data_IF_000661974127
#
_entry.id   IF_000661974127
#
_cell.length_a   1.000
_cell.length_b   1.000
_cell.length_c   1.000
_cell.angle_alpha   90.00
_cell.angle_beta   90.00
_cell.angle_gamma   90.00
#
_symmetry.space_group_name_H-M   'P 1'
#
loop_
_entity.id
_entity.type
_entity.pdbx_description
1 polymer ?
#
# COMPACT_ATOMS: atom_id res chain seq x y z
N UNK A 1 4.08 12.79 -14.02
CA UNK A 1 3.96 13.66 -12.90
C UNK A 1 2.71 14.32 -13.96
N UNK A 2 2.61 14.98 -14.98
CA UNK A 2 1.66 15.06 -16.16
C UNK A 2 0.02 14.35 -16.32
N UNK A 3 0.86 13.06 -16.56
CA UNK A 3 -0.22 12.21 -16.96
C UNK A 3 -1.18 12.12 -15.55
N UNK A 4 -0.17 11.89 -14.84
CA UNK A 4 -0.91 11.69 -13.36
C UNK A 4 -2.09 12.65 -12.59
N UNK A 5 -1.70 13.86 -12.74
CA UNK A 5 -2.33 15.23 -12.89
C UNK A 5 -3.65 15.06 -13.53
N UNK A 6 -3.62 14.56 -15.44
CA UNK A 6 -4.83 14.30 -15.96
C UNK A 6 -5.88 13.02 -15.61
N UNK A 7 -5.23 12.09 -15.14
CA UNK A 7 -6.02 10.80 -14.69
C UNK A 7 -6.86 11.28 -12.79
N UNK A 8 -6.11 12.05 -12.30
CA UNK A 8 -6.75 12.32 -11.01
C UNK A 8 -7.77 13.34 -11.53
N UNK A 9 -8.05 14.26 -12.59
CA UNK A 9 -8.79 15.64 -12.72
C UNK A 9 -10.02 14.69 -13.42
N UNK A 10 -9.52 13.63 -14.50
CA UNK A 10 -10.58 12.65 -15.02
C UNK A 10 -10.86 11.67 -13.78
N UNK A 11 -10.76 11.25 -12.97
CA UNK A 11 -11.14 10.70 -11.83
C UNK A 11 -12.18 11.70 -11.11
N UNK A 12 -11.37 12.63 -10.45
CA UNK A 12 -12.77 13.90 -10.12
C UNK A 12 -13.59 13.83 -11.08
N UNK A 13 -13.89 14.10 -12.31
CA UNK A 13 -15.38 14.17 -13.48
C UNK A 13 -16.04 13.06 -13.23
N UNK A 14 -15.79 11.42 -13.64
CA UNK A 14 -16.04 10.33 -13.25
C UNK A 14 -17.05 10.61 -11.77
N UNK A 15 -16.59 10.93 -10.59
CA UNK A 15 -16.92 10.62 -9.28
C UNK A 15 -17.83 12.24 -9.34
N UNK A 16 -18.01 13.08 -9.77
CA UNK A 16 -19.11 14.48 -9.79
C UNK A 16 -20.10 13.64 -10.55
N UNK A 17 -19.97 12.94 -11.84
CA UNK A 17 -21.08 12.43 -12.35
C UNK A 17 -21.73 11.37 -11.50
N UNK A 18 -21.56 9.97 -11.08
CA UNK A 18 -21.51 9.70 -10.32
C UNK A 18 -22.35 9.98 -9.15
N UNK A 19 -21.76 11.08 -8.57
CA UNK A 19 -22.04 10.94 -6.83
C UNK A 19 -23.09 12.43 -6.78
N UNK A 20 -22.11 13.29 -7.85
CA UNK A 20 -23.08 14.73 -7.60
C UNK A 20 -22.39 15.62 -7.22
N UNK A 21 -21.07 15.72 -6.26
CA UNK A 21 -20.14 16.57 -5.86
C UNK A 21 -18.86 15.50 -6.23
N UNK A 22 -18.02 17.14 -6.00
CA UNK A 22 -16.38 16.59 -5.90
C UNK A 22 -15.71 16.02 -4.87
N UNK A 23 -15.62 15.08 -4.82
CA UNK A 23 -15.38 13.97 -3.87
C UNK A 23 -13.82 13.98 -3.25
N UNK A 24 -12.65 14.13 -4.83
CA UNK A 24 -11.00 14.60 -4.64
C UNK A 24 -11.13 15.79 -4.66
N UNK A 25 -10.39 16.21 -3.49
CA UNK A 25 -9.91 17.74 -3.66
C UNK A 25 -8.82 18.17 -4.37
N UNK A 26 -8.94 19.39 -4.92
CA UNK A 26 -7.92 19.84 -5.48
C UNK A 26 -6.91 20.98 -4.58
N UNK A 27 -7.46 21.24 -3.52
CA UNK A 27 -7.12 21.81 -2.78
C UNK A 27 -6.80 21.87 -1.30
N UNK A 28 -6.39 22.75 -0.52
CA UNK A 28 -6.22 22.43 0.98
C UNK A 28 -7.66 22.55 1.54
N UNK A 29 -8.59 24.02 0.77
CA UNK A 29 -10.06 23.84 1.06
C UNK A 29 -10.94 22.94 0.73
N UNK A 30 -10.82 22.37 -0.56
CA UNK A 30 -11.69 21.09 -0.76
C UNK A 30 -11.29 19.93 0.24
N UNK A 31 -10.00 19.74 0.73
CA UNK A 31 -10.13 18.72 1.49
C UNK A 31 -10.57 18.76 2.90
N UNK A 32 -9.90 19.68 3.33
CA UNK A 32 -10.75 20.47 5.21
C UNK A 32 -12.85 20.23 4.95
N UNK A 33 -13.10 21.16 3.73
CA UNK A 33 -14.24 20.93 3.58
C UNK A 33 -14.98 19.32 4.00
N UNK A 34 -14.29 18.38 2.73
CA UNK A 34 -14.13 17.15 2.24
C UNK A 34 -14.45 16.56 3.60
N UNK A 35 -13.09 16.36 4.64
CA UNK A 35 -12.82 16.11 6.09
C UNK A 35 -14.39 16.10 6.95
N UNK A 36 -14.40 17.30 7.15
CA UNK A 36 -15.24 17.78 7.79
C UNK A 36 -16.73 17.38 7.46
N UNK A 37 -17.24 17.05 6.35
CA UNK A 37 -18.69 16.49 5.61
C UNK A 37 -18.53 14.85 6.25
N UNK A 38 -17.63 14.48 6.16
CA UNK A 38 -17.17 12.66 6.68
C UNK A 38 -17.16 13.35 8.40
N UNK A 39 -16.58 13.55 8.74
CA UNK A 39 -16.88 13.98 10.60
C UNK A 39 -17.90 14.04 11.03
N UNK A 40 -18.66 15.07 10.13
CA UNK A 40 -19.72 15.73 10.43
C UNK A 40 -20.94 14.25 10.28
N UNK A 41 -21.00 13.65 9.84
CA UNK A 41 -21.76 12.70 8.85
C UNK A 41 -21.82 11.21 9.89
N UNK A 42 -20.51 10.80 9.78
CA UNK A 42 -19.77 9.49 10.62
C UNK A 42 -19.27 9.14 11.76
N UNK A 43 -18.81 10.58 12.09
CA UNK A 43 -17.69 10.57 13.32
C UNK A 43 -18.00 11.00 14.48
N UNK A 44 -19.78 11.82 14.44
CA UNK A 44 -20.40 12.20 15.62
C UNK A 44 -21.24 11.45 15.74
N UNK A 45 -22.24 10.19 15.36
CA UNK A 45 -22.49 9.45 16.20
C UNK A 45 -22.29 8.84 17.60
N UNK A 46 -23.37 9.29 18.18
CA UNK A 46 -23.57 9.12 19.27
C UNK A 46 -22.64 7.20 20.47
N UNK A 47 -23.23 6.23 19.07
CA UNK A 47 -22.28 4.86 18.90
C UNK A 47 -20.65 4.77 19.26
N UNK A 48 -20.41 5.66 17.84
CA UNK A 48 -19.25 6.09 17.59
C UNK A 48 -18.08 6.54 18.46
N UNK A 49 -19.11 7.75 19.26
CA UNK A 49 -18.39 8.59 20.39
C UNK A 49 -18.00 8.00 21.62
N UNK A 50 -19.15 6.74 21.79
CA UNK A 50 -18.89 6.01 23.11
C UNK A 50 -18.07 4.53 22.58
N UNK A 51 -17.58 4.23 21.59
CA UNK A 51 -16.85 3.35 21.39
C UNK A 51 -15.30 3.83 20.90
N UNK A 52 -14.44 3.63 21.40
CA UNK A 52 -13.31 3.81 20.92
C UNK A 52 -12.43 3.53 19.55
N UNK A 53 -12.91 2.11 19.81
CA UNK A 53 -12.18 0.77 18.58
C UNK A 53 -12.84 1.10 17.22
N UNK A 54 -13.91 1.31 17.34
CA UNK A 54 -14.71 1.65 16.37
C UNK A 54 -14.86 3.38 15.74
N UNK A 55 -14.56 3.79 16.59
CA UNK A 55 -14.36 5.48 16.36
C UNK A 55 -12.80 5.26 15.17
N UNK A 56 -11.85 4.60 16.13
CA UNK A 56 -10.23 4.28 15.33
C UNK A 56 -10.66 3.87 13.85
N UNK A 57 -11.72 2.75 14.00
CA UNK A 57 -11.58 1.89 12.48
C UNK A 57 -12.28 2.93 11.30
N UNK A 58 -12.97 3.45 12.09
CA UNK A 58 -14.07 4.56 11.14
C UNK A 58 -13.33 5.85 10.49
N UNK A 59 -12.19 6.46 11.89
CA UNK A 59 -11.26 7.25 11.23
C UNK A 59 -10.24 6.94 10.06
N UNK A 60 -9.37 6.17 10.60
CA UNK A 60 -8.65 5.42 9.78
C UNK A 60 -8.74 5.03 8.43
N UNK A 61 -10.24 4.29 8.11
CA UNK A 61 -10.91 4.31 6.92
C UNK A 61 -11.60 5.39 5.96
N UNK A 62 -12.41 6.29 6.80
CA UNK A 62 -13.36 7.56 5.80
C UNK A 62 -11.85 8.37 6.09
N UNK A 63 -11.18 9.33 6.51
CA UNK A 63 -10.33 10.30 6.88
C UNK A 63 -9.19 10.02 6.51
N UNK A 64 -8.74 8.76 6.36
CA UNK A 64 -7.34 8.55 6.21
C UNK A 64 -6.95 7.81 4.86
N UNK A 65 -7.87 7.27 4.69
CA UNK A 65 -7.46 6.38 3.19
C UNK A 65 -7.70 7.25 1.76
N UNK A 66 -8.45 8.94 1.99
CA UNK A 66 -8.89 9.52 0.52
C UNK A 66 -7.82 10.57 0.68
N UNK A 67 -6.99 10.45 1.79
CA UNK A 67 -5.79 11.89 1.84
C UNK A 67 -4.68 11.28 0.71
N UNK A 68 -4.36 9.40 0.69
CA UNK A 68 -3.03 9.66 -0.02
C UNK A 68 -3.08 10.22 -1.48
N UNK A 69 -4.59 10.08 -2.52
CA UNK A 69 -4.48 10.94 -3.53
C UNK A 69 -4.12 12.15 -3.80
N UNK A 70 -4.65 12.79 -2.75
CA UNK A 70 -4.81 14.21 -2.83
C UNK A 70 -2.87 14.55 -2.75
N UNK A 71 -2.57 13.97 -1.44
CA UNK A 71 -1.14 14.11 -1.37
C UNK A 71 -0.42 13.95 -2.28
N UNK A 72 -0.54 12.76 -3.18
CA UNK A 72 0.13 12.70 -4.68
C UNK A 72 -0.07 14.00 -5.69
N UNK A 73 -1.42 14.17 -5.60
CA UNK A 73 -1.88 15.31 -6.58
C UNK A 73 -1.10 16.72 -6.53
N UNK A 74 -1.32 17.01 -5.20
CA UNK A 74 0.05 18.34 -4.77
C UNK A 74 1.58 18.07 -5.05
N UNK A 75 2.07 16.63 -4.90
CA UNK A 75 3.25 16.58 -5.19
C UNK A 75 3.70 16.71 -6.55
N UNK A 76 2.80 16.45 -7.52
CA UNK A 76 3.23 16.10 -8.54
C UNK A 76 2.69 17.41 -9.77
N UNK A 77 2.01 18.03 -8.81
CA UNK A 77 1.31 19.58 -9.39
C UNK A 77 2.83 20.54 -9.21
N UNK A 78 3.29 20.61 -7.68
CA UNK A 78 4.36 21.31 -7.64
C UNK A 78 5.69 20.93 -7.85
N UNK A 79 5.70 19.62 -8.65
CA UNK A 79 6.99 18.97 -8.78
C UNK A 79 7.46 18.51 -7.79
N UNK A 80 7.25 18.39 -6.44
CA UNK A 80 8.36 18.51 -5.14
C UNK A 80 8.47 17.21 -4.68
N UNK A 81 9.48 16.56 -5.25
CA UNK A 81 9.99 15.16 -4.71
C UNK A 81 10.29 15.32 -3.27
N UNK A 82 10.41 16.29 -2.44
CA UNK A 82 10.30 16.14 -0.84
C UNK A 82 9.08 16.09 -0.44
N UNK A 83 7.82 16.29 -0.83
CA UNK A 83 6.43 16.41 -0.57
C UNK A 83 6.12 14.88 -1.16
N UNK A 84 6.42 14.25 -2.30
CA UNK A 84 5.98 13.19 -2.72
C UNK A 84 6.81 12.06 -1.51
N UNK A 85 7.89 12.01 -1.03
CA UNK A 85 8.42 11.36 0.29
C UNK A 85 7.67 11.54 1.13
N UNK A 86 7.10 12.51 1.21
CA UNK A 86 6.35 12.46 2.44
C UNK A 86 4.65 11.73 2.75
N UNK A 87 4.58 12.34 1.14
CA UNK A 87 3.34 11.69 0.90
C UNK A 87 3.34 9.79 0.92
N UNK A 88 4.45 9.36 0.52
CA UNK A 88 4.73 7.62 0.50
C UNK A 88 4.84 7.54 1.86
N UNK A 89 5.77 7.67 2.83
CA UNK A 89 5.75 8.11 4.13
C UNK A 89 4.50 7.49 4.88
N UNK A 90 3.45 8.89 4.79
CA UNK A 90 2.32 8.94 5.69
C UNK A 90 1.49 7.98 4.95
N UNK A 91 1.55 7.51 3.85
CA UNK A 91 0.83 6.72 3.18
C UNK A 91 0.76 5.01 4.27
N UNK A 92 2.36 4.97 3.89
CA UNK A 92 3.15 3.32 4.04
C UNK A 92 2.42 3.22 5.64
N UNK A 93 2.40 4.30 6.49
CA UNK A 93 2.11 3.90 7.74
C UNK A 93 0.80 3.63 7.72
N UNK A 94 -0.23 4.72 7.50
CA UNK A 94 -1.41 4.47 7.38
C UNK A 94 -1.99 2.86 7.12
N UNK A 95 -1.21 2.47 5.53
CA UNK A 95 -1.41 1.40 5.69
C UNK A 95 -1.26 0.32 6.26
N UNK A 96 -0.33 0.09 6.93
CA UNK A 96 0.12 -0.74 8.25
C UNK A 96 -0.97 -0.47 9.18
N UNK A 97 -1.32 0.75 9.85
CA UNK A 97 -2.38 0.64 10.97
C UNK A 97 -3.38 0.30 10.48
N UNK A 98 -4.31 0.17 9.00
CA UNK A 98 -5.60 -0.31 8.92
C UNK A 98 -5.09 -1.81 8.33
N UNK A 99 -4.43 -2.53 8.30
CA UNK A 99 -3.93 -3.70 7.81
C UNK A 99 -3.93 -4.55 9.51
N UNK A 100 -3.28 -3.90 10.10
CA UNK A 100 -3.66 -4.11 11.73
C UNK A 100 -4.90 -4.36 12.36
N UNK A 101 -5.66 -2.92 12.66
CA UNK A 101 -6.55 -2.79 12.56
C UNK A 101 -7.87 -3.40 12.29
N UNK A 102 -8.00 -3.65 10.62
CA UNK A 102 -9.15 -4.35 10.43
C UNK A 102 -9.47 -6.01 10.22
N UNK A 103 -10.41 -6.51 10.44
CA UNK A 103 -10.81 -7.81 10.79
C UNK A 103 -11.46 -8.25 10.08
N UNK A 104 -10.35 -8.40 8.62
CA UNK A 104 -10.31 -9.30 7.34
C UNK A 104 -9.04 -9.77 6.66
N UNK A 105 -8.64 -11.06 7.01
CA UNK A 105 -7.57 -11.72 6.28
C UNK A 105 -7.03 -11.04 4.95
N UNK A 106 -8.05 -10.74 4.20
CA UNK A 106 -7.66 -9.98 2.93
C UNK A 106 -7.10 -8.59 3.42
N UNK A 107 -7.66 -7.76 3.92
CA UNK A 107 -7.23 -5.96 4.19
C UNK A 107 -5.90 -6.29 5.06
N UNK A 108 -6.01 -7.34 6.26
CA UNK A 108 -4.50 -7.20 6.85
C UNK A 108 -3.42 -7.54 6.07
N UNK A 109 -3.55 -8.42 5.06
CA UNK A 109 -2.62 -8.96 4.19
C UNK A 109 -2.10 -8.07 3.25
N UNK A 110 -3.38 -7.31 2.32
CA UNK A 110 -3.16 -6.10 1.19
C UNK A 110 -2.49 -5.17 1.93
N UNK A 111 -3.51 -4.46 3.16
CA UNK A 111 -2.65 -3.72 3.95
C UNK A 111 -0.98 -3.44 4.53
N UNK A 112 -0.87 -4.66 5.13
CA UNK A 112 0.44 -4.61 5.72
C UNK A 112 1.37 -5.05 4.37
N UNK A 113 1.44 -5.57 3.33
CA UNK A 113 2.15 -5.23 2.30
C UNK A 113 2.24 -4.17 1.41
N UNK A 114 1.28 -3.64 1.00
CA UNK A 114 1.09 -2.36 0.49
C UNK A 114 2.14 -1.27 1.66
N UNK A 115 1.50 -1.46 2.84
CA UNK A 115 2.40 -0.34 3.72
C UNK A 115 3.77 -0.84 3.86
N UNK A 116 4.05 -1.98 3.65
CA UNK A 116 5.70 -2.03 3.65
C UNK A 116 6.51 -2.13 2.72
N UNK A 117 5.50 -2.47 1.46
CA UNK A 117 6.66 -1.99 0.16
C UNK A 117 6.51 -0.37 -0.20
N UNK A 118 5.47 0.89 -0.01
CA UNK A 118 5.50 2.11 0.35
C UNK A 118 6.44 2.78 1.32
N UNK A 119 6.55 2.09 2.36
CA UNK A 119 7.86 2.33 3.42
C UNK A 119 9.16 2.51 3.45
N UNK A 120 9.34 0.98 1.94
CA UNK A 120 10.44 0.59 1.40
C UNK A 120 10.94 1.83 0.30
N UNK A 121 9.71 1.98 -0.60
CA UNK A 121 9.91 2.92 -1.69
C UNK A 121 10.52 4.33 -0.99
N UNK A 122 9.88 4.95 0.15
CA UNK A 122 10.21 5.88 1.27
C UNK A 122 11.43 5.71 1.80
N UNK A 123 12.30 4.60 2.13
CA UNK A 123 13.41 4.63 3.17
C UNK A 123 13.02 4.42 4.42
N UNK A 124 11.69 4.40 4.55
CA UNK A 124 11.19 4.26 6.03
C UNK A 124 11.63 3.05 6.58
N UNK A 125 12.74 2.30 6.79
CA UNK A 125 13.22 0.64 7.18
C UNK A 125 12.84 0.56 8.81
N UNK A 126 12.03 1.79 9.66
CA UNK A 126 12.15 1.96 10.85
C UNK A 126 10.86 0.99 11.24
N UNK A 127 9.83 0.43 9.85
CA UNK A 127 8.86 -0.19 10.44
C UNK A 127 9.14 -1.65 9.97
N UNK A 128 10.18 -1.86 9.06
CA UNK A 128 10.39 -3.20 8.55
C UNK A 128 10.69 -4.07 9.59
N UNK A 129 11.12 -3.88 10.57
CA UNK A 129 11.63 -4.66 11.60
C UNK A 129 10.69 -4.72 12.78
N UNK A 130 9.62 -4.06 12.98
CA UNK A 130 8.64 -4.63 13.72
C UNK A 130 7.44 -5.20 13.01
N UNK A 131 7.47 -5.63 11.82
CA UNK A 131 6.27 -6.65 10.86
C UNK A 131 7.19 -7.58 10.31
N UNK A 132 8.33 -7.08 10.16
CA UNK A 132 9.35 -8.67 10.16
C UNK A 132 11.08 -8.57 10.58
N UNK A 133 9.96 -8.82 11.84
CA UNK A 133 11.48 -9.53 12.75
C UNK A 133 12.47 -9.90 12.45
N UNK A 134 13.71 -10.10 12.89
CA UNK A 134 14.65 -11.00 12.36
C UNK A 134 14.84 -12.53 13.01
N UNK A 135 14.03 -12.70 13.95
CA UNK A 135 13.52 -13.99 13.99
C UNK A 135 12.50 -14.82 13.51
N UNK A 136 11.73 -14.33 12.86
CA UNK A 136 10.64 -14.27 12.42
C UNK A 136 10.90 -15.47 11.49
N UNK A 137 10.19 -16.75 11.40
CA UNK A 137 10.62 -18.15 10.92
C UNK A 137 10.31 -18.22 9.43
N UNK A 138 11.00 -18.75 8.64
CA UNK A 138 10.19 -19.00 7.64
C UNK A 138 9.03 -19.64 7.39
N UNK A 139 8.10 -18.72 6.51
CA UNK A 139 6.91 -18.92 5.82
C UNK A 139 7.19 -19.75 5.30
N UNK A 140 5.68 -20.74 4.91
CA UNK A 140 5.07 -22.36 4.29
C UNK A 140 5.47 -21.77 2.53
N UNK A 141 5.54 -20.15 2.36
CA UNK A 141 5.30 -20.10 1.15
C UNK A 141 4.04 -20.52 0.50
N UNK A 142 2.74 -20.78 0.97
CA UNK A 142 1.35 -21.38 0.16
C UNK A 142 1.17 -20.15 -0.50
N UNK A 143 0.69 -18.99 0.44
CA UNK A 143 0.43 -17.94 -0.64
C UNK A 143 1.18 -16.35 -0.71
N UNK A 144 0.65 -15.99 -1.98
CA UNK A 144 1.51 -14.82 -2.45
C UNK A 144 2.57 -13.61 -1.65
N UNK A 145 2.34 -13.46 -0.35
CA UNK A 145 2.34 -12.76 1.23
C UNK A 145 3.36 -13.16 1.56
N UNK A 146 3.19 -14.55 1.82
CA UNK A 146 4.22 -15.65 2.62
C UNK A 146 5.59 -15.90 1.95
N UNK A 147 5.69 -15.43 0.45
CA UNK A 147 6.78 -15.75 -0.24
C UNK A 147 7.22 -14.36 -0.50
N UNK A 148 6.68 -13.19 -0.84
CA UNK A 148 6.91 -11.92 -0.41
C UNK A 148 7.75 -11.70 0.83
N UNK A 149 7.24 -12.25 1.91
CA UNK A 149 7.54 -11.77 2.83
C UNK A 149 9.01 -12.38 3.08
N UNK A 150 9.12 -13.46 2.68
CA UNK A 150 10.21 -14.18 2.76
C UNK A 150 11.30 -13.78 1.85
N UNK A 151 10.92 -13.49 0.97
CA UNK A 151 12.13 -12.53 0.34
C UNK A 151 12.83 -11.12 0.88
N UNK A 152 11.87 -10.48 1.11
CA UNK A 152 11.60 -9.54 1.72
C UNK A 152 12.60 -9.37 3.48
N UNK A 153 12.37 -10.14 3.87
CA UNK A 153 13.00 -10.67 5.01
C UNK A 153 14.71 -10.89 4.48
N UNK A 154 14.58 -12.23 3.57
CA UNK A 154 15.91 -12.45 3.56
C UNK A 154 16.83 -11.35 2.84
N UNK A 155 16.53 -10.63 2.27
CA UNK A 155 16.94 -9.18 1.51
C UNK A 155 17.07 -8.42 2.28
N UNK A 156 16.54 -7.73 3.19
CA UNK A 156 16.48 -6.79 4.62
C UNK A 156 17.50 -7.58 5.26
N UNK A 157 18.01 -8.47 5.92
CA UNK A 157 18.47 -8.87 6.52
C UNK A 157 19.82 -9.53 6.20
N UNK A 158 19.98 -9.49 4.77
CA UNK A 158 21.10 -9.77 4.06
C UNK A 158 21.46 -11.45 4.30
N UNK A 159 20.21 -12.09 4.66
CA UNK A 159 20.54 -13.51 4.90
C UNK A 159 20.51 -14.56 3.68
N UNK A 160 21.65 -14.64 3.22
CA UNK A 160 21.64 -15.56 2.15
C UNK A 160 21.58 -17.24 1.91
N UNK A 161 21.44 -17.57 3.24
CA UNK A 161 20.66 -18.91 2.95
C UNK A 161 19.13 -19.30 3.55
N UNK A 162 18.43 -18.06 4.07
CA UNK A 162 17.13 -18.40 3.97
C UNK A 162 17.00 -17.53 2.21
N UNK A 163 17.38 -16.78 1.99
CA UNK A 163 17.21 -16.58 0.47
C UNK A 163 17.28 -17.55 -0.68
N UNK A 164 18.33 -18.06 -0.46
CA UNK A 164 18.01 -19.03 -1.33
C UNK A 164 16.69 -20.39 -1.43
N UNK A 165 16.33 -20.73 0.26
CA UNK A 165 15.54 -21.04 0.29
C UNK A 165 14.00 -20.50 0.09
N UNK A 166 14.07 -19.12 0.13
CA UNK A 166 12.60 -18.44 -0.13
C UNK A 166 12.68 -18.39 -1.68
N UNK A 167 14.01 -18.40 -2.40
CA UNK A 167 13.38 -18.47 -3.90
C UNK A 167 13.24 -19.13 -4.11
N UNK A 168 13.18 -20.74 -3.68
CA UNK A 168 12.77 -22.38 -3.78
C UNK A 168 11.26 -21.97 -3.80
N UNK A 169 10.77 -21.55 -2.52
CA UNK A 169 9.43 -21.55 -2.20
C UNK A 169 8.37 -20.96 -2.81
N UNK A 170 9.35 -19.87 -3.74
CA UNK A 170 8.32 -18.61 -4.59
C UNK A 170 8.18 -19.29 -5.84
N UNK A 171 9.16 -19.85 -6.30
CA UNK A 171 9.06 -20.52 -7.74
C UNK A 171 7.82 -22.00 -7.33
N UNK A 172 8.02 -22.43 -6.71
CA UNK A 172 6.85 -23.56 -6.16
C UNK A 172 6.00 -23.27 -6.31
N UNK A 173 5.80 -22.04 -5.66
CA UNK A 173 3.86 -21.32 -5.50
C UNK A 173 3.58 -20.46 -6.99
N UNK A 174 4.30 -20.41 -7.51
CA UNK A 174 4.34 -19.82 -9.15
C UNK A 174 3.93 -20.79 -10.32
N UNK A 175 4.86 -21.96 -9.55
CA UNK A 175 4.60 -23.16 -10.67
C UNK A 175 3.10 -23.85 -10.03
N UNK A 176 2.89 -24.26 -8.83
CA UNK A 176 1.52 -25.18 -8.56
C UNK A 176 0.05 -24.97 -8.98
N UNK A 177 0.38 -23.65 -9.61
CA UNK A 177 -1.10 -23.25 -10.57
C UNK A 177 -1.15 -21.65 -11.44
N UNK A 178 -1.33 -21.73 -12.62
CA UNK A 178 -0.94 -20.41 -13.18
C UNK A 178 -1.69 -19.21 -12.18
N UNK A 179 -0.72 -18.31 -12.00
CA UNK A 179 -0.88 -17.10 -11.14
C UNK A 179 -1.36 -16.17 -12.70
N UNK A 180 -2.04 -15.06 -12.01
CA UNK A 180 -2.60 -13.15 -12.81
C UNK A 180 -2.37 -13.08 -12.14
N UNK A 181 -1.97 -11.31 -12.56
CA UNK A 181 -2.06 -10.20 -11.60
C UNK A 181 -1.43 -10.17 -10.20
N UNK A 182 -1.65 -9.43 -9.33
CA UNK A 182 -1.12 -9.16 -8.27
C UNK A 182 -0.11 -10.52 -7.37
N UNK A 183 -0.96 -11.13 -7.11
CA UNK A 183 0.30 -12.35 -7.37
C UNK A 183 1.08 -13.29 -7.92
N UNK A 184 0.76 -12.96 -9.26
CA UNK A 184 2.18 -13.32 -10.08
C UNK A 184 3.37 -12.56 -9.59
N UNK A 185 2.80 -11.37 -10.25
CA UNK A 185 3.47 -9.88 -9.88
C UNK A 185 4.73 -9.66 -9.01
N UNK A 186 3.76 -9.81 -7.85
CA UNK A 186 4.53 -9.12 -6.87
C UNK A 186 5.60 -10.43 -6.65
N UNK A 187 5.66 -11.68 -6.38
CA UNK A 187 6.38 -12.59 -6.24
C UNK A 187 7.31 -12.38 -7.49
N UNK A 188 7.26 -12.58 -8.53
CA UNK A 188 8.59 -12.27 -9.40
C UNK A 188 8.88 -11.56 -9.43
N UNK A 189 8.17 -9.90 -8.74
CA UNK A 189 8.96 -8.48 -8.59
C UNK A 189 9.93 -8.83 -7.60
N UNK A 190 9.62 -9.58 -6.58
CA UNK A 190 10.47 -9.82 -5.67
C UNK A 190 12.04 -10.98 -5.53
N UNK A 191 11.29 -12.26 -6.64
CA UNK A 191 12.73 -12.50 -7.01
C UNK A 191 13.63 -11.84 -7.48
N UNK A 192 13.11 -11.26 -8.93
CA UNK A 192 14.19 -10.62 -9.69
C UNK A 192 14.79 -9.72 -8.84
N UNK A 193 14.74 -9.05 -7.77
CA UNK A 193 14.88 -7.49 -7.03
C UNK A 193 16.22 -8.63 -5.81
N UNK A 194 15.62 -9.74 -5.74
CA UNK A 194 16.60 -10.80 -4.92
C UNK A 194 18.38 -11.41 -5.56
N UNK A 195 17.59 -11.67 -7.33
CA UNK A 195 18.55 -11.76 -8.48
C UNK A 195 19.18 -10.59 -8.86
N UNK A 196 19.36 -9.54 -8.38
CA UNK A 196 19.37 -8.20 -8.45
C UNK A 196 18.97 -7.71 -10.49
N UNK A 197 18.30 -8.57 -11.30
CA UNK A 197 18.04 -8.42 -12.03
C UNK A 197 17.20 -6.96 -12.71
N UNK A 198 17.60 -6.35 -13.19
CA UNK A 198 16.91 -4.84 -13.53
C UNK A 198 15.70 -5.16 -14.52
N UNK A 199 16.16 -5.55 -15.72
CA UNK A 199 15.53 -5.97 -16.49
C UNK A 199 13.85 -6.54 -16.24
N UNK A 200 13.81 -7.59 -15.48
CA UNK A 200 13.04 -8.01 -15.26
C UNK A 200 11.89 -7.56 -13.77
N UNK A 201 13.21 -7.00 -12.60
CA UNK A 201 12.07 -5.97 -12.50
C UNK A 201 11.38 -4.80 -12.64
N UNK A 202 11.95 -4.41 -13.47
CA UNK A 202 11.52 -2.90 -14.42
C UNK A 202 9.87 -3.74 -15.01
N UNK A 203 9.73 -5.14 -15.86
CA UNK A 203 9.54 -5.39 -16.57
C UNK A 203 7.77 -5.72 -14.84
N UNK A 204 8.14 -6.42 -14.20
CA UNK A 204 7.32 -7.16 -13.39
C UNK A 204 6.87 -6.14 -12.69
N UNK A 205 7.21 -4.56 -12.39
CA UNK A 205 6.84 -3.45 -11.75
C UNK A 205 5.78 -2.73 -12.81
N UNK A 206 5.76 -3.17 -13.87
CA UNK A 206 4.93 -2.27 -15.09
C UNK A 206 3.84 -2.92 -15.18
N UNK A 207 3.87 -4.12 -15.35
CA UNK A 207 2.72 -5.28 -14.82
C UNK A 207 1.95 -5.20 -14.19
N UNK A 208 2.71 -4.89 -12.38
CA UNK A 208 1.46 -4.93 -11.42
C UNK A 208 1.23 -3.67 -11.58
N UNK A 209 1.72 -2.49 -12.05
CA UNK A 209 0.89 -1.24 -12.64
C UNK A 209 -0.62 -1.37 -13.27
N UNK A 210 -0.29 -2.43 -14.37
CA UNK A 210 -1.40 -2.40 -15.31
C UNK A 210 -2.30 -3.73 -14.85
N UNK A 211 -1.97 -4.28 -13.71
CA UNK A 211 -2.94 -5.55 -13.25
C UNK A 211 -3.82 -4.74 -12.31
N UNK A 212 -3.46 -3.72 -11.85
CA UNK A 212 -4.23 -2.84 -10.72
C UNK A 212 -5.29 -1.75 -11.68
#
# INVERSE_FOLDING_TARGET
MKEYIKEYQKMREVHFKDWGYFSDPINWQEFEESNQRIFQKYLKDSKVLSDNVLRTKLYSSLLLNDSKYFAYYLAFLDGDYKQLNNALWQTGREELIRGGLLASGTIYTDGILRGLFTSFACNDFSVISSYIPKDLPLLKGTYYPQNVINLLHAIYYQDEDRLSESIILAQQFLEKKKRTGMEEFSVRYFINLARKDAAGISQNLQNLCLAY
#
